data_IF_229480774138
#
_entry.id   IF_229480774138
#
_cell.length_a   1.000
_cell.length_b   1.000
_cell.length_c   1.000
_cell.angle_alpha   90.00
_cell.angle_beta   90.00
_cell.angle_gamma   90.00
#
_symmetry.space_group_name_H-M   'P 1'
#
loop_
_entity.id
_entity.type
_entity.pdbx_description
1 polymer ?
#
# COMPACT_ATOMS: atom_id res chain seq x y z
N UNK A 1 -16.68 5.43 -18.84
CA UNK A 1 -15.98 4.80 -17.74
C UNK A 1 -15.01 3.94 -18.70
N UNK A 2 -13.56 4.22 -18.76
CA UNK A 2 -12.59 3.17 -19.51
C UNK A 2 -13.17 1.37 -18.83
N UNK A 3 -13.58 0.42 -19.48
CA UNK A 3 -13.42 -0.91 -18.69
C UNK A 3 -12.20 -1.08 -18.49
N UNK A 4 -11.78 -1.63 -17.42
CA UNK A 4 -10.18 -2.34 -17.27
C UNK A 4 -9.94 -3.92 -18.21
N UNK A 5 -9.14 -4.53 -18.71
CA UNK A 5 -8.87 -5.37 -19.51
C UNK A 5 -8.55 -6.37 -18.35
N UNK A 6 -8.97 -7.79 -18.98
CA UNK A 6 -8.53 -9.10 -18.01
C UNK A 6 -7.23 -8.65 -16.87
N UNK A 7 -6.13 -8.58 -17.36
CA UNK A 7 -4.86 -8.19 -16.93
C UNK A 7 -5.10 -6.86 -15.94
N UNK A 8 -5.41 -6.25 -16.04
CA UNK A 8 -6.38 -5.58 -15.35
C UNK A 8 -6.83 -5.17 -13.89
N UNK A 9 -7.78 -6.19 -14.32
CA UNK A 9 -8.78 -6.61 -13.46
C UNK A 9 -7.87 -7.82 -12.36
N UNK A 10 -7.34 -8.27 -13.02
CA UNK A 10 -6.41 -9.12 -12.02
C UNK A 10 -5.64 -8.37 -11.08
N UNK A 11 -4.62 -7.10 -11.93
CA UNK A 11 -4.01 -6.45 -11.24
C UNK A 11 -4.26 -5.90 -9.52
N UNK A 12 -5.95 -5.34 -10.26
CA UNK A 12 -6.73 -4.45 -9.20
C UNK A 12 -6.79 -5.26 -8.07
N UNK A 13 -7.47 -7.09 -8.56
CA UNK A 13 -7.52 -7.83 -7.45
C UNK A 13 -6.36 -7.96 -6.21
N UNK A 14 -5.38 -8.25 -6.83
CA UNK A 14 -4.29 -8.46 -6.47
C UNK A 14 -3.87 -6.95 -5.13
N UNK A 15 -3.70 -5.95 -5.97
CA UNK A 15 -3.96 -4.75 -4.88
C UNK A 15 -4.65 -4.76 -3.83
N UNK A 16 -6.24 -4.90 -4.14
CA UNK A 16 -6.90 -4.87 -2.87
C UNK A 16 -6.71 -5.95 -2.15
N UNK A 17 -6.37 -7.08 -2.83
CA UNK A 17 -5.95 -8.20 -1.26
C UNK A 17 -4.97 -7.91 -0.69
N UNK A 18 -3.55 -7.10 -1.23
CA UNK A 18 -2.82 -6.73 -0.26
C UNK A 18 -2.70 -5.77 0.29
N UNK A 19 -3.59 -4.44 0.27
CA UNK A 19 -3.75 -3.51 0.61
C UNK A 19 -4.21 -4.10 1.91
N UNK A 20 -5.48 -4.51 1.71
CA UNK A 20 -6.36 -5.08 2.36
C UNK A 20 -5.51 -5.88 4.38
N UNK A 21 -4.84 -6.96 3.26
CA UNK A 21 -3.73 -7.68 4.40
C UNK A 21 -3.07 -6.81 4.87
N UNK A 22 -2.26 -5.32 4.36
CA UNK A 22 -1.60 -4.70 4.96
C UNK A 22 -2.27 -3.73 5.94
N UNK A 23 -3.65 -3.50 6.05
CA UNK A 23 -4.59 -2.51 6.22
C UNK A 23 -4.71 -3.59 8.00
N UNK A 24 -5.19 -4.28 7.66
CA UNK A 24 -4.91 -5.25 8.66
C UNK A 24 -3.95 -5.47 9.91
N UNK A 25 -3.18 -5.84 9.37
CA UNK A 25 -1.64 -5.94 9.93
C UNK A 25 -1.07 -4.47 10.98
N UNK A 26 -1.32 -3.13 9.74
CA UNK A 26 -1.13 -2.21 10.14
C UNK A 26 -1.49 -1.40 11.46
N UNK A 27 -3.21 -1.92 11.05
CA UNK A 27 -4.53 -1.68 12.61
C UNK A 27 -4.18 -2.57 13.84
N UNK A 28 -3.26 -3.70 13.64
CA UNK A 28 -2.97 -4.22 14.84
C UNK A 28 -1.43 -4.17 15.42
N UNK A 29 -0.75 -3.44 14.66
CA UNK A 29 0.93 -3.36 14.91
C UNK A 29 1.19 -1.79 15.03
N UNK A 30 0.29 -0.79 14.39
CA UNK A 30 0.58 0.63 14.93
C UNK A 30 -0.40 1.41 15.61
N UNK A 31 -0.39 1.89 16.36
CA UNK A 31 -1.16 2.65 17.22
C UNK A 31 -1.95 3.90 16.70
N UNK A 32 -3.20 3.58 16.34
CA UNK A 32 -3.71 5.18 15.88
C UNK A 32 -3.85 4.79 14.45
N UNK A 33 -3.59 4.04 13.42
CA UNK A 33 -4.03 3.90 12.29
C UNK A 33 -5.34 3.60 12.24
N UNK A 34 -5.92 4.52 10.99
CA UNK A 34 -7.22 4.53 10.87
C UNK A 34 -7.90 3.50 9.72
N UNK A 35 -7.19 3.46 8.97
CA UNK A 35 -7.01 2.89 7.26
C UNK A 35 -5.91 2.50 6.49
N UNK A 36 -6.21 1.87 5.24
CA UNK A 36 -5.07 2.09 4.16
C UNK A 36 -6.23 2.11 3.21
N UNK A 37 -5.37 3.64 2.90
CA UNK A 37 -6.22 3.19 1.16
C UNK A 37 -5.20 3.42 -0.29
N UNK A 38 -5.53 3.00 -1.30
CA UNK A 38 -4.66 3.09 -2.54
C UNK A 38 -5.31 3.99 -3.76
N UNK A 39 -4.16 4.19 -4.36
CA UNK A 39 -4.65 4.95 -6.01
C UNK A 39 -3.12 4.48 -6.57
N UNK A 40 -3.59 4.03 -7.94
CA UNK A 40 -3.16 3.24 -8.69
C UNK A 40 -3.78 3.86 -10.67
N UNK A 41 -3.02 3.90 -11.65
CA UNK A 41 -3.19 4.17 -12.72
C UNK A 41 -2.45 2.51 -13.24
N UNK A 42 -3.81 1.29 -14.12
CA UNK A 42 -3.17 0.29 -14.26
C UNK A 42 -2.47 0.40 -15.61
N UNK A 43 -2.67 1.33 -16.62
CA UNK A 43 -1.70 1.12 -17.55
C UNK A 43 -0.31 1.80 -17.44
N UNK A 44 0.03 1.95 -15.70
CA UNK A 44 1.10 2.72 -15.50
C UNK A 44 1.59 1.36 -14.20
N UNK A 45 0.83 0.53 -13.97
CA UNK A 45 1.18 -0.57 -12.86
C UNK A 45 2.28 -1.19 -13.29
N UNK A 46 3.09 -1.67 -12.16
CA UNK A 46 3.17 -0.96 -10.81
C UNK A 46 3.79 0.26 -10.76
N UNK A 47 4.26 0.83 -11.45
CA UNK A 47 5.05 2.28 -10.99
C UNK A 47 4.25 3.39 -10.22
N UNK A 48 3.07 3.89 -10.60
CA UNK A 48 1.81 4.10 -10.20
C UNK A 48 1.26 4.18 -9.11
N UNK A 49 1.65 2.59 -8.58
CA UNK A 49 1.24 2.46 -6.87
C UNK A 49 1.25 3.42 -5.94
N UNK A 50 0.30 3.28 -4.84
CA UNK A 50 0.67 4.42 -3.87
C UNK A 50 -0.54 3.40 -2.98
N UNK A 51 0.20 3.11 -1.64
CA UNK A 51 -0.59 3.15 -0.52
C UNK A 51 -0.47 3.76 0.32
N UNK A 52 -1.64 4.50 0.96
CA UNK A 52 -1.15 5.22 2.20
C UNK A 52 -2.12 4.46 3.51
N UNK A 53 -1.41 4.88 4.48
CA UNK A 53 -1.66 4.28 5.70
C UNK A 53 -2.20 5.58 6.63
N UNK A 54 -3.40 6.22 6.86
CA UNK A 54 -3.95 7.12 7.39
C UNK A 54 -4.03 7.39 9.01
N UNK A 55 -3.62 8.14 9.77
CA UNK A 55 -3.39 7.94 11.17
C UNK A 55 -4.48 8.86 11.98
N UNK A 56 -4.85 8.47 12.63
CA UNK A 56 -6.01 9.51 13.64
C UNK A 56 -5.40 10.71 13.90
N UNK A 57 -3.85 11.01 14.31
CA UNK A 57 -3.86 12.55 14.81
C UNK A 57 -1.89 12.44 14.76
N UNK A 58 -2.05 13.40 14.55
CA UNK A 58 -0.10 13.89 14.61
C UNK A 58 0.64 13.04 15.40
N UNK A 59 0.36 12.65 16.67
CA UNK A 59 1.17 11.77 17.49
C UNK A 59 1.54 10.70 17.21
N UNK A 60 0.29 10.16 16.59
CA UNK A 60 0.20 8.45 16.11
C UNK A 60 1.31 8.48 14.97
N UNK A 61 1.22 9.25 14.12
CA UNK A 61 1.88 9.42 12.50
C UNK A 61 3.24 9.69 13.25
N UNK A 62 4.14 10.95 14.05
CA UNK A 62 5.45 10.50 14.32
C UNK A 62 5.43 9.41 15.06
N UNK A 63 5.23 8.60 15.47
CA UNK A 63 5.02 7.79 16.65
C UNK A 63 5.51 6.50 15.11
N UNK A 64 4.28 6.49 14.30
CA UNK A 64 4.66 5.50 13.54
C UNK A 64 5.90 5.34 12.58
N UNK A 65 6.35 6.74 12.27
CA UNK A 65 7.31 7.25 11.31
C UNK A 65 8.69 6.11 11.56
N UNK A 66 9.35 5.66 12.30
CA UNK A 66 10.31 5.16 11.98
C UNK A 66 10.09 3.58 12.07
N UNK A 67 9.03 3.16 11.43
CA UNK A 67 8.67 2.20 11.16
C UNK A 67 8.35 2.09 9.46
N UNK A 68 8.32 3.40 8.49
CA UNK A 68 7.74 3.43 7.73
C UNK A 68 8.76 2.60 6.86
N UNK A 69 9.74 2.06 6.90
CA UNK A 69 10.65 1.21 5.76
C UNK A 69 10.28 0.38 6.06
N UNK A 70 10.47 -0.19 7.03
CA UNK A 70 9.42 -1.57 7.32
C UNK A 70 8.14 -2.21 6.66
N UNK A 71 7.14 -1.22 6.59
CA UNK A 71 5.72 -1.49 6.11
C UNK A 71 6.30 -1.21 4.74
N UNK A 72 7.06 -0.17 4.06
CA UNK A 72 7.75 -0.30 2.59
C UNK A 72 8.21 -1.86 2.03
N UNK A 73 9.12 -2.23 3.34
CA UNK A 73 9.67 -3.37 2.49
C UNK A 73 8.33 -4.38 2.60
N UNK A 74 7.43 -4.38 3.43
CA UNK A 74 6.64 -5.88 3.36
C UNK A 74 5.57 -5.55 2.34
N UNK A 75 5.23 -4.04 1.65
CA UNK A 75 4.76 -4.16 0.63
C UNK A 75 5.26 -4.74 -0.71
N UNK A 76 6.64 -4.44 -0.55
CA UNK A 76 7.54 -4.99 -1.53
C UNK A 76 7.76 -6.51 -2.14
N UNK A 77 7.86 -6.95 -0.95
CA UNK A 77 7.95 -8.64 -0.50
C UNK A 77 6.56 -9.05 -0.93
N UNK A 78 5.28 -8.77 -0.79
CA UNK A 78 4.11 -9.52 -0.80
C UNK A 78 3.88 -9.50 -2.65
N UNK A 79 4.51 -7.58 -3.00
CA UNK A 79 4.02 -8.03 -4.60
C UNK A 79 5.06 -8.75 -5.30
N UNK A 80 6.37 -9.13 -4.41
CA UNK A 80 7.42 -9.69 -5.13
C UNK A 80 6.97 -11.21 -5.06
N UNK A 81 5.76 -11.46 -4.46
CA UNK A 81 5.42 -13.39 -3.62
C UNK A 81 4.55 -13.38 -5.31
N UNK A 82 4.16 -12.33 -5.79
CA UNK A 82 2.83 -12.12 -6.76
C UNK A 82 3.82 -12.09 -8.45
N UNK A 83 4.71 -12.01 -8.24
CA UNK A 83 5.71 -11.73 -9.55
C UNK A 83 5.82 -10.51 -9.95
N UNK A 84 5.50 -9.38 -9.06
CA UNK A 84 5.73 -7.84 -9.25
C UNK A 84 6.61 -7.56 -9.08
N UNK A 85 7.38 -6.83 -9.23
CA UNK A 85 8.57 -6.02 -8.69
C UNK A 85 8.69 -4.52 -8.58
N UNK A 86 8.38 -4.11 -7.13
CA UNK A 86 8.76 -2.17 -6.98
C UNK A 86 10.10 -2.04 -6.88
N UNK A 87 10.31 -1.26 -8.06
CA UNK A 87 11.67 -0.79 -8.20
C UNK A 87 11.94 0.44 -7.06
N UNK A 88 10.76 0.78 -6.88
CA UNK A 88 11.41 1.94 -5.74
C UNK A 88 10.77 1.85 -4.69
N UNK A 89 10.56 1.18 -3.67
CA UNK A 89 9.62 0.77 -2.36
C UNK A 89 9.33 2.02 -1.76
N UNK A 90 10.02 2.65 -1.79
CA UNK A 90 9.78 4.02 -1.07
C UNK A 90 8.62 5.10 -1.78
N UNK A 91 8.91 5.09 -2.39
CA UNK A 91 7.40 5.84 -3.37
C UNK A 91 6.31 5.16 -3.60
N UNK A 92 5.80 3.96 -2.86
CA UNK A 92 4.45 3.12 -3.27
C UNK A 92 4.07 2.86 -1.83
N UNK A 93 4.71 3.21 -0.80
CA UNK A 93 3.80 3.50 0.77
C UNK A 93 4.03 4.54 1.17
N UNK A 94 3.17 5.50 2.11
CA UNK A 94 3.36 6.51 2.55
C UNK A 94 2.29 6.42 3.94
N UNK A 95 2.93 7.24 5.02
CA UNK A 95 2.25 7.62 6.53
C UNK A 95 1.17 8.74 6.11
N UNK A 96 0.10 8.89 6.55
CA UNK A 96 -0.77 10.13 6.54
C UNK A 96 -1.83 10.65 7.45
N UNK A 97 -2.08 12.12 7.30
CA UNK A 97 -3.58 12.02 8.32
C UNK A 97 -4.41 11.99 7.91
#
# INVERSE_FOLDING_TARGET
MKKLSAVQIKQQALVLNIANKLEEQGRAELSGMLQCWFDVEYHLFPSSLLLCFQFENEQALETAKPDLLKWQKRLSGAMLKKGVILKNMRKHLVFTL
#
